data_IF_176005645342
#
_entry.id   IF_176005645342
#
_cell.length_a   1.000
_cell.length_b   1.000
_cell.length_c   1.000
_cell.angle_alpha   90.00
_cell.angle_beta   90.00
_cell.angle_gamma   90.00
#
_symmetry.space_group_name_H-M   'P 1'
#
loop_
_entity.id
_entity.type
_entity.pdbx_description
1 polymer ?
#
# COMPACT_ATOMS: atom_id res chain seq x y z
N UNK A 1 -7.87 -2.92 51.01
CA UNK A 1 -7.65 -1.65 50.61
C UNK A 1 -5.95 -1.57 50.72
N UNK A 2 -5.75 -1.65 49.65
CA UNK A 2 -4.07 -1.51 49.18
C UNK A 2 -3.82 -0.82 47.99
N UNK A 3 -4.02 0.64 48.42
CA UNK A 3 -3.50 1.78 47.01
C UNK A 3 -1.77 1.36 46.55
N UNK A 4 -1.66 0.72 45.77
CA UNK A 4 -0.17 0.62 44.91
C UNK A 4 0.15 1.96 44.84
N UNK A 5 0.88 2.55 45.40
CA UNK A 5 1.51 3.78 45.19
C UNK A 5 2.40 3.30 43.93
N UNK A 6 1.99 3.68 42.75
CA UNK A 6 3.16 3.59 41.55
C UNK A 6 4.30 4.38 41.96
N UNK A 7 5.54 3.84 41.96
CA UNK A 7 6.26 4.51 42.01
C UNK A 7 6.94 5.36 41.10
N UNK A 8 7.53 7.17 41.62
CA UNK A 8 7.27 8.07 40.87
C UNK A 8 7.85 7.96 39.71
N UNK A 9 8.90 7.05 38.82
CA UNK A 9 9.65 6.83 38.25
C UNK A 9 8.86 6.16 37.21
N UNK A 10 7.96 5.07 37.46
CA UNK A 10 6.71 4.69 36.82
C UNK A 10 5.63 5.14 36.31
N UNK A 11 5.23 6.23 37.04
CA UNK A 11 4.22 7.05 36.98
C UNK A 11 4.91 8.50 35.15
N UNK A 12 6.06 8.69 35.64
CA UNK A 12 6.66 9.40 34.36
C UNK A 12 6.90 8.57 33.32
N UNK A 13 7.54 7.56 33.00
CA UNK A 13 7.69 6.69 32.23
C UNK A 13 6.25 6.63 31.33
N UNK A 14 5.58 6.26 32.20
CA UNK A 14 3.55 6.25 31.72
C UNK A 14 3.35 7.25 30.81
N UNK A 15 3.47 8.31 31.37
CA UNK A 15 2.79 9.84 31.44
C UNK A 15 3.74 10.33 29.53
N UNK A 16 4.96 9.77 29.70
CA UNK A 16 6.10 10.43 28.52
C UNK A 16 5.63 9.17 27.60
N UNK A 17 5.35 7.53 27.43
CA UNK A 17 4.51 6.82 26.68
C UNK A 17 3.52 7.43 26.16
N UNK A 18 2.43 7.80 26.75
CA UNK A 18 1.36 8.44 26.20
C UNK A 18 1.48 9.95 25.32
N UNK A 19 2.73 10.23 25.21
CA UNK A 19 2.24 11.46 24.66
C UNK A 19 3.07 10.70 23.04
N UNK A 20 2.41 11.54 22.44
CA UNK A 20 2.93 11.45 20.88
C UNK A 20 4.34 12.71 20.21
N UNK A 21 5.36 11.56 19.24
CA UNK A 21 6.66 11.82 19.40
C UNK A 21 6.40 12.43 18.18
N UNK A 22 5.89 13.65 17.33
CA UNK A 22 5.47 14.08 16.36
C UNK A 22 6.68 14.22 15.29
N UNK A 23 7.83 14.46 15.96
CA UNK A 23 9.11 14.62 15.32
C UNK A 23 10.09 13.15 14.54
N UNK A 24 9.06 12.32 15.42
CA UNK A 24 9.81 10.76 14.74
C UNK A 24 8.57 10.66 13.98
N UNK A 25 7.24 10.58 14.40
CA UNK A 25 6.14 10.39 13.25
C UNK A 25 6.58 11.17 11.98
N UNK A 26 6.59 12.18 11.87
CA UNK A 26 7.15 13.19 10.62
C UNK A 26 8.08 12.27 9.69
N UNK A 27 9.25 12.12 10.72
CA UNK A 27 10.29 11.67 10.03
C UNK A 27 10.11 9.69 9.52
N UNK A 28 9.35 9.15 10.20
CA UNK A 28 9.37 7.90 9.86
C UNK A 28 8.24 7.95 8.38
N UNK A 29 7.32 9.13 8.37
CA UNK A 29 6.33 8.85 7.37
C UNK A 29 6.73 9.66 5.89
N UNK A 30 8.28 10.78 6.31
CA UNK A 30 8.99 11.00 5.05
C UNK A 30 10.06 9.77 4.98
N UNK A 31 10.32 8.90 5.27
CA UNK A 31 11.07 8.25 5.49
C UNK A 31 10.25 6.88 4.45
N UNK A 32 8.55 7.16 4.49
CA UNK A 32 7.87 6.34 4.24
C UNK A 32 7.24 6.69 2.56
N UNK A 33 7.69 8.14 2.56
CA UNK A 33 7.66 8.75 1.44
C UNK A 33 8.56 8.32 0.37
N UNK A 34 9.83 8.90 0.85
CA UNK A 34 11.23 8.62 0.03
C UNK A 34 11.32 6.74 -0.25
N UNK A 35 10.60 5.77 0.40
CA UNK A 35 10.51 4.61 -0.18
C UNK A 35 9.25 3.91 -1.25
N UNK A 36 8.52 4.63 -0.94
CA UNK A 36 7.45 4.42 -2.01
C UNK A 36 7.75 5.29 -3.09
N UNK A 37 8.07 6.04 -3.10
CA UNK A 37 8.35 6.95 -4.27
C UNK A 37 9.76 6.01 -5.25
N UNK A 38 10.85 5.15 -4.72
CA UNK A 38 11.74 4.34 -4.93
C UNK A 38 10.97 2.81 -5.61
N UNK A 39 10.25 2.60 -4.81
CA UNK A 39 9.21 1.50 -5.28
C UNK A 39 8.13 1.92 -6.56
N UNK A 40 7.43 2.83 -6.80
CA UNK A 40 6.75 3.36 -7.23
C UNK A 40 7.51 3.92 -9.06
N UNK A 41 8.61 4.34 -9.12
CA UNK A 41 9.88 4.15 -10.04
C UNK A 41 10.00 2.79 -10.74
N UNK A 42 9.73 2.18 -9.93
CA UNK A 42 9.90 0.23 -10.66
C UNK A 42 8.83 0.04 -12.20
N UNK A 43 8.09 0.61 -11.86
CA UNK A 43 6.90 0.46 -12.68
C UNK A 43 6.60 1.63 -13.33
N UNK A 44 6.93 2.46 -13.14
CA UNK A 44 7.04 3.91 -13.88
C UNK A 44 8.30 3.92 -15.34
N UNK A 45 9.50 3.31 -14.89
CA UNK A 45 10.27 3.11 -15.67
C UNK A 45 10.52 1.68 -16.62
N UNK A 46 9.15 1.03 -16.86
CA UNK A 46 9.03 -0.31 -17.19
C UNK A 46 9.28 0.31 -18.96
N UNK A 47 8.54 0.80 -19.62
CA UNK A 47 9.03 1.36 -21.24
C UNK A 47 10.67 2.00 -21.19
N UNK A 48 11.59 2.03 -20.57
CA UNK A 48 12.61 2.60 -20.83
C UNK A 48 13.58 0.81 -20.90
N UNK A 49 12.99 0.23 -19.60
CA UNK A 49 13.78 -1.05 -19.03
C UNK A 49 13.08 -1.94 -20.86
N UNK A 50 12.12 -2.31 -21.16
CA UNK A 50 11.59 -3.20 -22.19
C UNK A 50 12.47 -2.71 -23.89
N UNK A 51 12.90 -1.36 -23.52
CA UNK A 51 13.34 -1.16 -24.79
C UNK A 51 14.69 -1.47 -25.10
N UNK A 52 15.42 -1.11 -23.69
CA UNK A 52 16.64 -0.72 -23.62
C UNK A 52 17.17 -2.73 -23.72
N UNK A 53 16.40 -3.61 -22.93
CA UNK A 53 16.89 -4.59 -22.91
C UNK A 53 16.04 -5.72 -23.84
N UNK A 54 15.18 -4.74 -25.09
CA UNK A 54 13.96 -5.60 -26.18
C UNK A 54 13.45 -6.44 -25.06
N UNK A 55 12.24 -6.61 -23.60
CA UNK A 55 12.11 -7.31 -23.01
C UNK A 55 10.37 -7.50 -23.72
N UNK A 56 10.11 -8.55 -23.77
CA UNK A 56 8.56 -8.91 -23.96
C UNK A 56 7.64 -8.56 -22.72
N UNK A 57 6.46 -8.61 -22.81
CA UNK A 57 5.30 -7.82 -21.24
C UNK A 57 5.82 -9.37 -20.50
N UNK A 58 5.45 -10.17 -20.63
CA UNK A 58 5.94 -11.36 -19.92
C UNK A 58 6.70 -11.13 -18.89
N UNK A 59 8.32 -10.46 -19.40
CA UNK A 59 9.15 -10.66 -18.77
C UNK A 59 9.29 -9.12 -17.64
N UNK A 60 8.34 -8.60 -18.27
CA UNK A 60 7.96 -7.17 -18.22
C UNK A 60 6.99 -7.28 -16.18
N UNK A 61 6.17 -8.47 -16.76
CA UNK A 61 5.16 -8.66 -15.83
C UNK A 61 6.41 -10.01 -14.84
N UNK A 62 6.90 -10.82 -14.86
CA UNK A 62 8.14 -11.18 -14.18
C UNK A 62 8.71 -10.24 -13.06
N UNK A 63 8.51 -8.78 -13.83
CA UNK A 63 10.31 -7.80 -13.06
C UNK A 63 8.97 -7.67 -11.47
N UNK A 64 7.62 -7.31 -12.29
CA UNK A 64 6.71 -7.10 -11.06
C UNK A 64 6.67 -8.24 -10.23
N UNK A 65 6.15 -9.03 -10.57
CA UNK A 65 6.04 -10.51 -9.56
C UNK A 65 7.19 -11.04 -8.84
N UNK A 66 8.51 -10.66 -9.03
CA UNK A 66 9.33 -10.62 -8.42
C UNK A 66 9.36 -9.44 -7.14
N UNK A 67 9.17 -8.29 -7.21
CA UNK A 67 9.26 -7.15 -6.81
C UNK A 67 8.14 -7.82 -5.82
N UNK A 68 7.12 -7.95 -5.97
CA UNK A 68 5.96 -8.10 -5.06
C UNK A 68 6.26 -9.04 -4.84
N UNK A 69 6.45 -10.32 -5.13
CA UNK A 69 6.58 -11.53 -4.05
C UNK A 69 7.85 -10.98 -3.12
N UNK A 70 9.18 -10.59 -2.98
CA UNK A 70 10.03 -10.07 -2.31
C UNK A 70 9.63 -9.29 -1.24
N UNK A 71 8.70 -8.28 -1.61
CA UNK A 71 7.85 -6.96 -0.61
C UNK A 71 7.04 -7.85 -0.09
N UNK A 72 6.33 -8.89 0.00
CA UNK A 72 5.25 -9.03 0.56
C UNK A 72 5.34 -10.47 1.04
N UNK A 73 6.14 -11.51 1.01
CA UNK A 73 5.87 -12.84 1.40
C UNK A 73 7.24 -12.48 2.91
N UNK A 74 7.94 -11.86 2.56
CA UNK A 74 8.85 -11.46 3.74
C UNK A 74 8.62 -10.64 4.64
N UNK A 75 7.60 -10.09 4.53
CA UNK A 75 6.97 -9.05 5.67
C UNK A 75 6.58 -9.71 6.71
N UNK A 76 5.43 -11.02 6.53
CA UNK A 76 5.03 -11.40 7.88
C UNK A 76 6.52 -12.31 8.44
N UNK A 77 7.59 -12.55 8.14
CA UNK A 77 8.07 -13.43 8.70
C UNK A 77 9.55 -12.46 9.33
N UNK A 78 9.80 -11.10 8.66
CA UNK A 78 10.27 -9.95 9.62
C UNK A 78 9.35 -10.03 10.80
N UNK A 79 8.28 -9.42 10.48
CA UNK A 79 6.93 -9.06 11.81
C UNK A 79 7.51 -9.74 13.18
N UNK A 80 6.89 -11.06 12.83
CA UNK A 80 7.60 -12.10 13.26
C UNK A 80 8.94 -12.36 14.29
N UNK A 81 9.78 -12.18 13.24
CA UNK A 81 11.35 -12.13 13.72
C UNK A 81 11.44 -10.69 14.72
N UNK A 82 10.88 -9.70 14.10
CA UNK A 82 11.26 -8.48 15.05
C UNK A 82 10.36 -8.56 16.33
N UNK A 83 9.00 -8.70 16.27
CA UNK A 83 8.23 -8.90 17.54
C UNK A 83 8.77 -9.58 18.71
N UNK A 84 9.61 -10.71 18.18
CA UNK A 84 10.63 -11.73 19.40
C UNK A 84 12.04 -11.11 19.52
N UNK A 85 12.80 -10.20 18.54
CA UNK A 85 13.92 -9.36 18.99
C UNK A 85 13.63 -8.12 18.20
N UNK A 86 13.24 -7.40 19.37
CA UNK A 86 13.28 -5.71 18.59
C UNK A 86 14.75 -5.68 17.88
N UNK A 87 15.05 -5.33 16.49
CA UNK A 87 16.11 -4.54 15.80
C UNK A 87 15.96 -2.99 15.47
N UNK A 88 16.90 -2.21 16.12
CA UNK A 88 16.42 -0.80 16.32
C UNK A 88 17.15 -0.70 14.73
N UNK A 89 17.66 -0.79 14.14
CA UNK A 89 18.40 -0.81 13.05
C UNK A 89 17.74 -0.97 11.55
N UNK A 90 17.01 -2.00 11.75
CA UNK A 90 16.44 -3.27 10.97
C UNK A 90 15.60 -1.77 9.73
N UNK A 91 15.25 -0.61 9.65
CA UNK A 91 14.67 0.15 9.04
C UNK A 91 15.85 0.74 8.16
N UNK A 92 17.04 0.97 8.80
CA UNK A 92 18.44 1.11 7.73
C UNK A 92 19.03 0.06 7.18
N UNK A 93 19.12 -0.63 7.39
CA UNK A 93 19.13 -2.27 7.48
C UNK A 93 18.65 -2.51 5.82
N UNK A 94 17.15 -2.25 5.86
CA UNK A 94 16.11 -2.83 4.85
C UNK A 94 16.40 -1.50 4.10
N UNK A 95 16.86 -0.17 4.06
CA UNK A 95 16.91 0.85 3.22
C UNK A 95 18.32 0.37 2.38
N UNK A 96 19.12 0.22 3.45
CA UNK A 96 20.83 -0.23 2.79
C UNK A 96 19.92 -1.20 1.44
N UNK A 97 19.40 -2.25 1.36
CA UNK A 97 19.34 -3.05 0.44
C UNK A 97 18.26 -2.55 -0.66
N UNK A 98 17.20 -1.70 -0.44
CA UNK A 98 16.93 -0.95 -1.48
C UNK A 98 17.69 -0.41 -2.52
N UNK A 99 19.19 0.63 -1.49
CA UNK A 99 20.23 1.10 -2.25
C UNK A 99 20.44 0.56 -2.86
N UNK A 100 21.13 -0.72 -2.33
CA UNK A 100 21.90 -1.66 -3.64
C UNK A 100 21.36 -2.14 -4.50
N UNK A 101 20.18 -2.52 -4.74
CA UNK A 101 18.85 -3.10 -5.68
C UNK A 101 18.92 -1.23 -6.98
N UNK A 102 19.00 -0.62 -6.33
CA UNK A 102 18.85 0.87 -6.79
C UNK A 102 20.09 0.94 -7.99
N UNK A 103 21.17 0.85 -7.14
CA UNK A 103 22.90 0.81 -7.80
C UNK A 103 22.84 -0.27 -9.28
N UNK A 104 22.32 -1.50 -8.48
CA UNK A 104 22.49 -2.44 -9.34
C UNK A 104 21.40 -2.06 -10.50
N UNK A 105 20.23 -1.90 -10.29
CA UNK A 105 19.40 -1.31 -11.23
C UNK A 105 19.98 -0.53 -12.33
N UNK A 106 20.59 0.46 -12.05
CA UNK A 106 21.07 1.59 -12.77
C UNK A 106 22.21 0.82 -13.75
N UNK A 107 22.82 -0.23 -13.38
CA UNK A 107 24.10 -0.55 -14.19
C UNK A 107 24.21 -2.21 -14.58
N UNK A 108 22.35 -2.30 -14.32
CA UNK A 108 22.08 -3.74 -15.41
C UNK A 108 22.46 -3.95 -16.23
N UNK A 109 23.31 -5.20 -16.97
CA UNK A 109 23.40 -5.43 -18.38
C UNK A 109 22.33 -6.39 -19.18
N UNK A 110 21.80 -7.28 -18.13
CA UNK A 110 21.37 -8.62 -18.83
C UNK A 110 19.48 -8.51 -17.59
N UNK A 111 18.36 -9.16 -18.12
CA UNK A 111 17.31 -9.08 -17.55
C UNK A 111 17.67 -9.50 -16.01
N UNK A 112 18.43 -11.35 -15.78
CA UNK A 112 18.73 -11.10 -14.77
C UNK A 112 19.09 -10.70 -13.30
N UNK A 113 20.19 -9.70 -13.85
CA UNK A 113 20.23 -8.42 -12.99
C UNK A 113 19.18 -7.48 -12.59
N UNK A 114 18.46 -7.50 -13.69
CA UNK A 114 17.17 -6.71 -13.16
C UNK A 114 16.22 -7.37 -12.28
N UNK A 115 15.92 -8.36 -12.13
CA UNK A 115 14.95 -9.45 -11.83
C UNK A 115 16.42 -9.20 -10.22
N UNK A 116 17.39 -9.51 -9.64
CA UNK A 116 17.93 -9.17 -8.87
C UNK A 116 17.81 -7.67 -8.00
N UNK A 117 17.65 -6.99 -8.78
CA UNK A 117 17.85 -5.24 -8.73
C UNK A 117 16.37 -5.53 -7.80
N UNK A 118 15.31 -5.71 -8.57
CA UNK A 118 14.25 -5.26 -7.93
C UNK A 118 14.01 -6.23 -6.93
N UNK A 119 14.84 -7.40 -6.98
CA UNK A 119 13.88 -8.10 -5.71
C UNK A 119 14.40 -7.93 -4.68
N UNK A 120 16.15 -7.38 -4.25
CA UNK A 120 16.88 -6.31 -3.60
C UNK A 120 16.06 -5.00 -3.24
N UNK A 121 15.54 -4.56 -3.90
CA UNK A 121 14.23 -3.64 -3.34
C UNK A 121 12.90 -3.74 -3.26
N UNK A 122 12.40 -5.19 -3.23
CA UNK A 122 11.28 -5.64 -2.42
C UNK A 122 11.72 -6.43 -1.09
N UNK A 123 12.93 -6.74 -1.05
CA UNK A 123 13.58 -7.38 0.32
C UNK A 123 13.88 -6.20 1.39
N UNK A 124 13.97 -4.65 0.94
CA UNK A 124 14.32 -3.82 1.43
C UNK A 124 12.47 -3.26 1.79
N UNK A 125 11.86 -3.09 1.16
CA UNK A 125 10.49 -2.83 1.46
C UNK A 125 10.01 -4.41 2.39
N UNK A 126 10.23 -4.93 2.22
CA UNK A 126 9.57 -6.38 2.98
C UNK A 126 9.89 -5.94 4.48
N UNK A 127 11.08 -5.17 5.16
CA UNK A 127 11.82 -5.31 6.19
C UNK A 127 10.94 -3.56 6.53
N UNK A 128 10.81 -2.68 6.00
CA UNK A 128 10.65 -1.26 6.32
C UNK A 128 9.08 -0.98 6.17
N UNK A 129 7.65 -2.02 5.33
CA UNK A 129 6.78 -1.66 5.98
C UNK A 129 6.14 -2.33 7.51
N UNK A 130 6.65 -3.55 8.24
CA UNK A 130 6.09 -3.94 9.29
C UNK A 130 6.72 -2.92 10.67
N UNK A 131 8.35 -3.05 10.06
CA UNK A 131 9.15 -1.79 11.18
C UNK A 131 9.07 -0.64 11.32
N UNK A 132 8.45 0.31 10.25
CA UNK A 132 7.95 1.34 9.81
C UNK A 132 6.34 1.76 10.48
N UNK A 133 5.55 1.09 10.31
CA UNK A 133 4.39 0.78 10.98
C UNK A 133 4.86 0.74 12.44
N UNK A 134 4.97 -0.13 12.97
CA UNK A 134 5.89 0.02 14.64
C UNK A 134 6.53 1.29 15.22
N UNK A 135 7.05 1.66 14.29
CA UNK A 135 7.70 2.79 14.91
C UNK A 135 6.66 3.99 14.50
N UNK A 136 5.52 4.01 14.20
CA UNK A 136 4.76 4.95 13.95
C UNK A 136 3.62 4.98 15.26
N UNK A 137 3.46 3.38 15.76
CA UNK A 137 2.80 2.92 17.01
C UNK A 137 3.26 3.63 17.70
N UNK A 138 4.73 3.15 18.02
CA UNK A 138 5.48 3.64 19.36
C UNK A 138 5.41 5.18 19.58
N UNK A 139 5.99 6.01 18.37
CA UNK A 139 5.44 6.85 18.46
C UNK A 139 4.34 8.19 18.66
N UNK A 140 2.95 7.38 18.49
CA UNK A 140 1.73 7.28 18.30
C UNK A 140 1.26 7.89 19.92
N UNK A 141 2.12 7.90 20.64
CA UNK A 141 1.25 7.61 22.14
C UNK A 141 -0.32 7.46 22.39
N UNK A 142 -1.24 7.61 22.72
CA UNK A 142 -2.52 7.50 23.01
C UNK A 142 -3.23 7.69 21.43
N UNK A 143 -2.62 8.14 20.06
CA UNK A 143 -3.18 8.92 19.04
C UNK A 143 -2.96 7.93 17.89
N UNK A 144 -3.43 6.20 18.23
CA UNK A 144 -2.88 5.17 17.06
C UNK A 144 -3.17 5.60 15.47
N UNK A 145 -4.49 5.74 15.76
CA UNK A 145 -5.41 6.05 14.62
C UNK A 145 -4.34 6.70 13.86
N UNK A 146 -4.79 8.03 14.52
CA UNK A 146 -3.60 9.57 13.63
C UNK A 146 -2.71 9.45 13.38
N UNK A 147 -1.24 8.95 14.14
CA UNK A 147 -0.51 8.23 13.42
C UNK A 147 -0.43 7.25 12.13
N UNK A 148 -1.11 5.85 12.26
CA UNK A 148 -0.94 5.39 11.25
C UNK A 148 -1.47 6.17 10.05
N UNK A 149 -2.57 7.06 10.03
CA UNK A 149 -3.30 8.20 9.10
C UNK A 149 -1.54 9.12 8.62
N UNK A 150 -1.03 9.52 9.51
CA UNK A 150 0.43 10.53 9.03
C UNK A 150 1.41 9.58 8.43
N UNK A 151 1.85 7.93 8.81
CA UNK A 151 2.24 7.15 7.98
C UNK A 151 2.28 7.37 6.27
N UNK A 152 0.54 6.71 6.44
CA UNK A 152 0.06 6.31 5.46
C UNK A 152 -0.11 7.11 4.21
N UNK A 153 -0.09 8.74 5.04
CA UNK A 153 0.31 9.59 3.52
C UNK A 153 1.42 10.08 3.18
N UNK A 154 2.60 9.52 3.49
CA UNK A 154 3.98 9.81 3.19
C UNK A 154 3.73 8.73 2.14
N UNK A 155 3.87 7.45 2.39
CA UNK A 155 3.61 6.13 1.43
C UNK A 155 2.81 6.55 0.20
N UNK A 156 1.46 6.60 0.14
CA UNK A 156 0.62 7.16 -0.86
C UNK A 156 1.23 9.06 -1.31
N UNK A 157 2.01 9.92 -0.81
CA UNK A 157 2.24 10.52 -1.66
C UNK A 157 3.53 10.10 -2.34
N UNK A 158 4.51 9.15 -1.65
CA UNK A 158 6.17 8.82 -2.39
C UNK A 158 5.28 7.84 -3.52
N UNK A 159 4.35 6.69 -3.37
CA UNK A 159 3.73 6.27 -4.80
C UNK A 159 3.73 7.21 -6.03
N UNK A 160 2.48 8.18 -5.50
CA UNK A 160 2.48 9.07 -6.88
C UNK A 160 3.50 9.93 -7.18
N UNK A 161 4.29 10.00 -6.45
CA UNK A 161 6.12 11.32 -6.90
C UNK A 161 6.94 10.01 -7.79
N UNK A 162 7.15 8.84 -7.47
CA UNK A 162 7.71 7.76 -8.47
C UNK A 162 7.82 8.50 -9.73
N UNK A 163 6.06 7.94 -10.62
CA UNK A 163 6.54 8.43 -12.04
C UNK A 163 6.46 9.94 -12.71
N UNK A 164 5.91 10.49 -11.56
CA UNK A 164 6.78 12.25 -11.79
C UNK A 164 8.04 12.43 -12.04
N UNK A 165 8.82 11.90 -11.07
CA UNK A 165 10.54 12.21 -11.02
C UNK A 165 11.03 11.32 -11.56
N UNK A 166 10.43 10.07 -11.97
CA UNK A 166 11.03 9.45 -13.38
C UNK A 166 11.01 9.82 -14.93
N UNK A 167 9.44 11.02 -14.60
CA UNK A 167 9.13 11.80 -16.60
C UNK A 167 10.11 12.68 -16.07
N UNK A 168 10.98 13.38 -14.94
CA UNK A 168 11.27 14.02 -14.86
C UNK A 168 13.32 14.40 -15.15
N UNK A 169 13.79 12.78 -14.31
CA UNK A 169 14.89 12.62 -14.62
C UNK A 169 15.40 11.13 -15.61
N UNK A 170 14.56 10.41 -15.40
CA UNK A 170 14.61 9.45 -16.30
C UNK A 170 14.45 9.53 -17.74
N UNK A 171 15.29 9.92 -18.35
CA UNK A 171 14.68 10.64 -19.83
C UNK A 171 16.56 10.85 -20.22
N UNK A 172 16.12 10.54 -22.13
CA UNK A 172 17.23 10.43 -22.98
C UNK A 172 17.76 9.51 -23.03
N UNK A 173 19.02 9.54 -23.33
CA UNK A 173 19.93 8.41 -24.39
C UNK A 173 20.41 7.29 -22.77
N UNK A 174 21.06 7.84 -21.86
CA UNK A 174 21.18 7.17 -20.94
C UNK A 174 19.69 7.34 -19.72
N UNK A 175 18.70 7.15 -19.97
CA UNK A 175 17.54 7.12 -19.09
C UNK A 175 18.11 5.75 -17.91
N UNK A 176 17.80 4.63 -18.43
CA UNK A 176 18.40 3.46 -16.53
C UNK A 176 19.28 4.11 -16.13
N UNK A 177 20.56 4.35 -16.60
CA UNK A 177 21.46 5.21 -15.59
C UNK A 177 21.20 5.72 -14.35
N UNK A 178 20.36 7.13 -15.06
CA UNK A 178 19.95 8.18 -14.26
C UNK A 178 19.37 7.60 -12.88
N UNK A 179 18.33 6.17 -13.05
CA UNK A 179 17.79 5.85 -11.79
C UNK A 179 18.71 6.14 -10.73
N UNK A 180 19.95 5.86 -10.70
CA UNK A 180 21.21 6.24 -9.76
C UNK A 180 20.74 7.47 -8.54
N UNK A 181 20.01 8.62 -9.22
CA UNK A 181 20.00 9.40 -8.69
C UNK A 181 19.09 9.30 -7.30
N UNK A 182 18.26 8.37 -7.66
CA UNK A 182 16.94 7.94 -6.43
C UNK A 182 17.74 7.22 -5.83
N UNK A 183 19.08 7.00 -5.86
CA UNK A 183 19.56 6.68 -4.44
C UNK A 183 20.17 7.75 -3.53
N UNK A 184 20.16 8.91 -3.74
CA UNK A 184 20.31 10.20 -2.84
C UNK A 184 18.98 10.16 -2.09
N UNK A 185 17.98 9.57 -2.44
CA UNK A 185 16.74 9.52 -1.76
C UNK A 185 16.83 8.57 -0.73
N UNK A 186 17.58 7.37 -1.07
CA UNK A 186 17.60 6.15 0.11
C UNK A 186 18.65 6.63 0.80
N UNK A 187 19.75 7.69 0.30
CA UNK A 187 21.08 8.04 1.55
C UNK A 187 20.56 8.42 2.66
N UNK A 188 19.18 9.52 2.03
CA UNK A 188 18.46 10.55 3.22
C UNK A 188 18.26 9.84 4.31
N UNK A 189 17.14 8.81 3.25
CA UNK A 189 16.62 7.62 4.51
C UNK A 189 17.26 7.48 4.85
N UNK A 190 17.99 6.35 5.19
CA UNK A 190 19.19 5.30 5.41
C UNK A 190 19.80 6.57 6.82
N UNK A 191 20.19 7.93 6.83
CA UNK A 191 20.28 8.76 7.94
C UNK A 191 19.50 8.76 8.73
N UNK A 192 18.37 9.36 7.82
CA UNK A 192 17.14 9.74 8.84
C UNK A 192 16.66 8.25 10.08
N UNK A 193 16.48 7.43 8.91
CA UNK A 193 16.19 5.89 9.71
C UNK A 193 17.19 5.12 10.95
N UNK A 194 18.42 5.85 10.51
CA UNK A 194 19.57 5.89 11.62
C UNK A 194 19.51 6.33 12.91
N UNK A 195 18.70 7.86 12.81
CA UNK A 195 18.60 8.36 14.22
C UNK A 195 17.24 7.80 14.68
N UNK A 196 16.22 7.27 13.94
CA UNK A 196 14.86 6.80 13.92
C UNK A 196 15.44 5.36 15.11
N UNK A 197 16.51 4.64 14.68
CA UNK A 197 16.93 3.63 15.82
C UNK A 197 17.81 3.88 16.68
N UNK A 198 18.47 4.90 16.52
CA UNK A 198 18.84 5.50 18.04
C UNK A 198 17.87 5.65 18.89
N UNK A 199 16.81 6.17 18.42
CA UNK A 199 15.13 6.68 19.46
C UNK A 199 14.90 5.22 20.09
N UNK A 200 14.54 4.65 19.03
CA UNK A 200 13.82 3.42 19.57
C UNK A 200 14.02 2.81 20.28
N UNK A 201 15.83 2.49 20.06
CA UNK A 201 16.84 1.82 21.21
C UNK A 201 16.61 2.44 22.56
N UNK A 202 16.16 3.66 22.62
CA UNK A 202 16.07 4.41 23.85
C UNK A 202 14.74 4.39 24.51
N UNK A 203 13.82 3.76 24.00
CA UNK A 203 12.18 4.30 24.04
C UNK A 203 11.71 2.44 23.58
N UNK A 204 12.13 1.31 23.83
CA UNK A 204 11.30 0.17 23.99
C UNK A 204 10.67 -0.21 24.92
N UNK A 205 10.39 0.48 25.99
CA UNK A 205 9.32 0.72 27.07
C UNK A 205 8.34 1.01 26.63
N UNK A 206 7.79 1.59 25.42
CA UNK A 206 7.29 2.35 24.86
C UNK A 206 5.90 0.82 24.09
N UNK A 207 6.64 -0.42 23.81
CA UNK A 207 6.13 -1.37 23.37
C UNK A 207 5.29 -2.30 24.27
N UNK A 208 5.50 -2.17 25.93
CA UNK A 208 4.37 -2.93 26.81
C UNK A 208 3.30 -2.70 26.51
N UNK A 209 2.72 -3.93 26.39
CA UNK A 209 1.30 -4.42 25.88
C UNK A 209 0.55 -3.87 27.20
N UNK A 210 0.03 -2.51 26.84
CA UNK A 210 -1.24 -2.14 27.56
C UNK A 210 -2.26 -3.35 27.53
N UNK A 211 -2.72 -3.83 29.08
CA UNK A 211 -3.93 -4.86 29.33
C UNK A 211 -5.06 -4.18 28.52
N UNK A 212 -5.52 -4.98 27.25
CA UNK A 212 -6.91 -5.00 26.52
C UNK A 212 -7.72 -5.03 27.60
N UNK A 213 -8.25 -3.63 27.66
CA UNK A 213 -9.79 -4.29 28.02
C UNK A 213 -10.31 -4.76 26.96
N UNK A 214 -11.08 -5.80 27.14
CA UNK A 214 -12.46 -6.56 26.37
C UNK A 214 -13.35 -5.55 25.84
N UNK A 215 -12.72 -5.39 24.45
CA UNK A 215 -14.22 -5.05 24.01
C UNK A 215 -15.19 -5.82 23.81
N UNK A 216 -16.20 -5.76 24.58
CA UNK A 216 -17.24 -6.60 24.62
C UNK A 216 -18.26 -5.50 24.14
N UNK A 217 -19.10 -6.07 22.88
CA UNK A 217 -20.31 -4.95 23.11
C UNK A 217 -20.62 -5.37 21.45
N UNK A 218 -21.64 -6.07 20.82
CA UNK A 218 -22.72 -6.11 20.19
C UNK A 218 -21.85 -6.84 19.26
N UNK A 219 -21.59 -8.24 18.84
CA UNK A 219 -21.21 -8.52 17.57
C UNK A 219 -22.70 -9.37 17.37
N UNK A 220 -23.09 -9.35 16.13
CA UNK A 220 -24.31 -10.98 15.97
C UNK A 220 -23.54 -11.90 15.16
N UNK A 221 -23.40 -12.66 16.58
CA UNK A 221 -22.92 -13.92 15.87
C UNK A 221 -23.56 -14.53 14.68
N UNK A 222 -22.81 -14.44 13.69
CA UNK A 222 -22.69 -15.44 12.06
C UNK A 222 -22.41 -16.55 12.57
N UNK A 223 -22.86 -17.61 11.76
CA UNK A 223 -22.65 -18.60 11.59
C UNK A 223 -21.31 -18.85 10.88
N UNK A 224 -20.57 -20.07 11.30
CA UNK A 224 -19.35 -20.36 10.39
C UNK A 224 -19.33 -20.47 9.21
N UNK A 225 -20.47 -20.96 8.92
CA UNK A 225 -20.83 -20.63 7.37
C UNK A 225 -21.00 -19.40 6.77
N UNK A 226 -21.60 -18.52 7.16
CA UNK A 226 -21.88 -16.96 7.29
C UNK A 226 -20.48 -16.46 6.82
N UNK A 227 -19.80 -16.50 8.28
CA UNK A 227 -18.64 -15.67 8.27
C UNK A 227 -17.85 -16.26 7.08
N UNK A 228 -17.17 -17.94 6.87
CA UNK A 228 -16.66 -17.93 5.94
C UNK A 228 -17.17 -17.77 4.02
N UNK A 229 -18.31 -17.54 4.20
CA UNK A 229 -18.64 -17.34 2.78
C UNK A 229 -18.42 -15.85 2.06
N UNK A 230 -18.42 -15.23 3.88
CA UNK A 230 -18.03 -13.85 3.45
C UNK A 230 -16.78 -13.46 3.32
N UNK A 231 -16.20 -14.16 4.27
CA UNK A 231 -14.16 -14.27 3.53
C UNK A 231 -13.88 -14.39 2.02
N UNK A 232 -14.39 -15.48 2.29
CA UNK A 232 -14.18 -15.73 0.69
C UNK A 232 -14.71 -14.76 -0.80
N UNK A 233 -15.87 -14.46 -0.43
CA UNK A 233 -16.64 -12.87 -1.30
C UNK A 233 -15.54 -11.85 -1.51
N UNK A 234 -14.79 -11.83 0.24
CA UNK A 234 -13.96 -10.28 0.06
C UNK A 234 -12.56 -10.71 -0.48
N UNK A 235 -12.26 -12.14 -0.42
CA UNK A 235 -10.96 -12.28 -1.29
C UNK A 235 -10.96 -12.39 -3.11
N UNK A 236 -12.21 -12.85 -3.71
CA UNK A 236 -12.62 -12.71 -4.86
C UNK A 236 -12.43 -10.97 -4.70
N UNK A 237 -13.11 -10.63 -4.66
CA UNK A 237 -13.32 -9.16 -4.66
C UNK A 237 -11.79 -7.87 -4.46
N UNK A 238 -11.50 -8.55 -3.40
CA UNK A 238 -9.42 -8.46 -3.24
C UNK A 238 -9.02 -8.91 -4.88
N UNK A 239 -9.17 -9.63 -5.42
CA UNK A 239 -8.83 -10.43 -6.88
C UNK A 239 -9.28 -9.77 -7.85
N UNK A 240 -10.39 -9.13 -7.76
CA UNK A 240 -10.87 -8.57 -8.97
C UNK A 240 -10.27 -7.09 -9.08
N UNK A 241 -10.21 -6.14 -7.90
CA UNK A 241 -10.07 -4.56 -7.25
C UNK A 241 -8.31 -5.13 -7.79
N UNK A 242 -7.66 -5.75 -7.34
CA UNK A 242 -6.21 -5.88 -7.69
C UNK A 242 -5.55 -6.48 -8.97
N UNK A 243 -6.20 -7.21 -9.74
CA UNK A 243 -6.07 -7.70 -11.15
C UNK A 243 -6.31 -6.02 -12.16
N UNK A 244 -7.34 -5.33 -12.04
CA UNK A 244 -7.81 -3.89 -12.31
C UNK A 244 -6.74 -2.88 -12.05
N UNK A 245 -6.79 -2.98 -10.95
CA UNK A 245 -5.30 -2.06 -10.31
C UNK A 245 -3.99 -2.40 -11.03
N UNK A 246 -3.56 -3.31 -10.95
CA UNK A 246 -2.50 -3.41 -11.60
C UNK A 246 -2.36 -3.44 -13.42
N UNK A 247 -3.42 -3.43 -13.92
CA UNK A 247 -3.34 -3.35 -15.36
C UNK A 247 -3.46 -1.52 -15.44
N UNK A 248 -3.49 -1.12 -14.99
CA UNK A 248 -3.30 0.46 -14.58
C UNK A 248 -1.87 0.88 -14.00
N UNK A 249 -1.33 -0.20 -13.49
CA UNK A 249 -0.13 0.83 -12.17
C UNK A 249 0.91 0.18 -13.11
N UNK A 250 0.99 -0.92 -13.45
CA UNK A 250 2.30 -1.83 -14.18
C UNK A 250 2.13 -1.67 -15.84
N UNK A 251 0.55 -1.49 -16.56
CA UNK A 251 0.67 -1.50 -18.04
C UNK A 251 0.38 -0.27 -18.38
N UNK A 252 -0.25 0.68 -17.55
CA UNK A 252 -1.06 2.13 -18.65
C UNK A 252 0.00 2.74 -18.98
N UNK A 253 1.36 2.79 -18.60
CA UNK A 253 2.63 3.60 -19.48
C UNK A 253 2.31 3.21 -21.21
N UNK A 254 2.58 1.30 -20.83
CA UNK A 254 2.34 0.81 -22.06
C UNK A 254 1.34 0.98 -22.84
N UNK A 255 -0.19 1.42 -22.55
CA UNK A 255 -1.49 1.43 -22.86
C UNK A 255 -1.54 3.14 -23.73
N UNK A 256 -1.37 3.49 -22.93
CA UNK A 256 -1.16 4.95 -23.61
C UNK A 256 -0.36 5.11 -24.93
N UNK A 257 1.03 4.84 -24.62
CA UNK A 257 2.19 4.85 -25.61
C UNK A 257 1.26 4.05 -27.15
N UNK A 258 1.08 2.93 -27.04
CA UNK A 258 0.60 1.92 -27.82
C UNK A 258 -0.96 2.51 -28.93
N UNK A 259 -1.45 2.54 -27.61
CA UNK A 259 -3.00 3.09 -28.69
C UNK A 259 -3.01 4.77 -28.89
N UNK A 260 -2.43 5.81 -28.03
CA UNK A 260 -2.70 7.10 -28.21
C UNK A 260 -1.08 7.38 -28.74
N UNK A 261 0.44 6.79 -29.02
CA UNK A 261 1.45 7.37 -29.76
C UNK A 261 2.15 8.32 -28.55
N UNK A 262 1.93 8.58 -27.63
CA UNK A 262 2.43 9.52 -26.34
C UNK A 262 4.01 9.03 -26.43
N UNK A 263 4.70 10.03 -25.87
CA UNK A 263 6.29 10.07 -25.05
C UNK A 263 6.18 9.16 -24.01
N UNK A 264 7.10 8.54 -23.66
CA UNK A 264 7.41 7.57 -22.18
C UNK A 264 7.30 8.82 -21.24
N UNK A 265 7.29 9.93 -21.57
CA UNK A 265 7.68 10.83 -20.23
C UNK A 265 6.18 11.43 -20.39
N UNK A 266 5.37 11.93 -21.50
CA UNK A 266 3.71 11.93 -21.18
C UNK A 266 3.35 10.55 -20.42
N UNK A 267 3.07 9.32 -21.12
CA UNK A 267 2.52 8.31 -20.15
C UNK A 267 2.68 8.53 -18.72
N UNK A 268 4.14 8.46 -18.28
CA UNK A 268 4.61 8.68 -16.72
C UNK A 268 3.75 9.69 -15.84
N UNK A 269 3.70 11.15 -16.80
CA UNK A 269 2.57 12.28 -15.99
C UNK A 269 1.05 11.62 -15.87
N UNK A 270 0.48 11.20 -16.61
CA UNK A 270 -0.61 10.10 -16.89
C UNK A 270 -0.56 9.29 -15.77
N UNK A 271 0.50 7.97 -15.62
CA UNK A 271 0.99 7.03 -14.84
C UNK A 271 0.77 8.69 -12.92
N UNK A 272 1.41 9.32 -12.68
CA UNK A 272 1.55 10.13 -11.64
C UNK A 272 0.20 10.49 -11.45
N UNK A 273 -0.82 11.48 -12.39
CA UNK A 273 -2.08 11.58 -12.12
C UNK A 273 -3.07 10.72 -11.06
N UNK A 274 -2.93 9.38 -11.95
CA UNK A 274 -3.77 8.56 -11.75
C UNK A 274 -3.03 7.77 -10.34
N UNK A 275 -2.21 7.73 -9.82
CA UNK A 275 -1.71 7.15 -8.63
C UNK A 275 -2.17 8.20 -7.48
N UNK A 276 -1.82 9.32 -7.83
CA UNK A 276 -2.19 10.44 -7.13
C UNK A 276 -3.70 10.73 -6.55
N UNK A 277 -4.51 10.45 -7.80
CA UNK A 277 -6.12 10.02 -7.65
C UNK A 277 -6.12 8.37 -6.56
N UNK A 278 -5.57 7.57 -6.42
CA UNK A 278 -5.05 6.28 -6.01
C UNK A 278 -5.40 6.47 -4.46
N UNK A 279 -3.75 7.68 -4.16
CA UNK A 279 -4.28 7.98 -2.79
C UNK A 279 -4.68 9.07 -2.38
N UNK A 280 -5.22 9.60 -2.92
CA UNK A 280 -6.64 10.72 -2.57
C UNK A 280 -7.74 9.55 -1.82
N UNK A 281 -8.28 8.69 -3.22
CA UNK A 281 -9.22 7.82 -3.23
C UNK A 281 -8.98 7.32 -1.81
N UNK A 282 -8.00 6.64 -1.34
CA UNK A 282 -8.20 5.73 -0.37
C UNK A 282 -8.12 6.71 1.04
N UNK A 283 -7.43 7.67 0.71
CA UNK A 283 -7.60 8.95 2.26
C UNK A 283 -8.83 9.07 2.17
N UNK A 284 -10.07 9.44 1.16
CA UNK A 284 -11.25 9.97 1.57
C UNK A 284 -12.17 8.36 1.72
N UNK A 285 -11.85 7.57 1.64
CA UNK A 285 -12.65 5.98 1.68
C UNK A 285 -12.80 5.58 3.35
N UNK A 286 -11.86 6.01 3.81
CA UNK A 286 -11.72 5.53 5.67
C UNK A 286 -13.06 6.07 6.24
N UNK A 287 -12.90 7.67 6.07
CA UNK A 287 -14.27 8.24 6.74
C UNK A 287 -15.48 7.98 6.04
N UNK A 288 -15.56 8.05 4.71
CA UNK A 288 -17.04 7.59 4.39
C UNK A 288 -17.27 6.35 4.45
N UNK A 289 -16.38 5.59 4.85
CA UNK A 289 -17.14 4.28 5.13
C UNK A 289 -17.40 3.94 6.61
N UNK A 290 -17.07 4.86 7.65
CA UNK A 290 -17.43 4.85 8.96
C UNK A 290 -18.86 5.41 9.41
N UNK A 291 -19.04 6.67 7.92
CA UNK A 291 -20.17 6.92 7.83
C UNK A 291 -21.73 6.45 7.42
N UNK A 292 -21.66 5.77 6.27
CA UNK A 292 -22.52 5.17 5.21
C UNK A 292 -22.42 3.32 5.53
N UNK A 293 -21.52 2.82 5.84
CA UNK A 293 -21.30 1.47 6.40
C UNK A 293 -20.20 0.75 5.24
N UNK A 294 -19.45 0.69 5.54
CA UNK A 294 -18.49 -0.43 5.32
C UNK A 294 -19.05 -1.46 3.82
N UNK A 295 -19.87 -2.01 3.69
CA UNK A 295 -20.34 -3.52 3.14
C UNK A 295 -20.90 -2.06 1.57
N UNK A 296 -21.39 -0.72 1.75
CA UNK A 296 -21.78 0.14 1.06
C UNK A 296 -20.75 0.88 0.42
N UNK A 297 -19.57 1.30 0.69
CA UNK A 297 -18.36 1.45 0.25
C UNK A 297 -17.31 0.17 -0.52
N UNK A 298 -17.77 -1.05 0.08
CA UNK A 298 -17.36 -2.04 -0.82
C UNK A 298 -18.00 -2.20 -2.28
N UNK A 299 -19.28 -1.64 -2.35
CA UNK A 299 -19.97 -2.27 -3.08
C UNK A 299 -19.77 -1.08 -4.20
N UNK A 300 -19.69 0.09 -3.90
CA UNK A 300 -18.98 1.37 -4.66
C UNK A 300 -18.48 1.43 -5.29
N UNK A 301 -17.37 1.14 -4.37
CA UNK A 301 -15.99 1.17 -5.04
C UNK A 301 -15.48 0.39 -6.34
N UNK A 302 -16.08 -1.05 -6.05
CA UNK A 302 -15.78 -2.06 -6.79
C UNK A 302 -16.65 -2.14 -7.94
N UNK A 303 -17.98 -2.17 -7.65
CA UNK A 303 -18.66 -2.57 -8.69
C UNK A 303 -19.41 -0.88 -9.39
N UNK A 304 -19.31 0.18 -8.31
CA UNK A 304 -19.28 1.65 -8.96
C UNK A 304 -18.30 1.95 -10.34
N UNK A 305 -17.42 1.62 -10.05
CA UNK A 305 -16.05 1.47 -11.18
C UNK A 305 -16.50 1.12 -12.54
N UNK A 306 -17.42 0.20 -12.63
CA UNK A 306 -17.29 -0.75 -13.96
C UNK A 306 -17.82 0.33 -15.45
N UNK A 307 -18.98 0.78 -14.64
CA UNK A 307 -19.12 1.62 -16.21
C UNK A 307 -18.11 2.76 -16.85
N UNK A 308 -16.82 3.21 -16.23
CA UNK A 308 -15.94 3.76 -16.02
C UNK A 308 -15.05 3.08 -16.67
N UNK A 309 -14.34 1.61 -16.05
CA UNK A 309 -13.62 0.81 -17.14
C UNK A 309 -13.78 0.10 -17.69
N UNK A 310 -15.54 0.24 -18.34
CA UNK A 310 -15.77 -0.53 -19.54
C UNK A 310 -16.01 0.59 -20.37
N UNK A 311 -15.90 1.68 -20.46
CA UNK A 311 -16.02 2.96 -21.53
C UNK A 311 -14.19 3.33 -21.52
N UNK A 312 -13.49 3.07 -21.04
CA UNK A 312 -11.81 3.47 -21.09
C UNK A 312 -11.41 3.05 -22.15
N UNK A 313 -11.36 1.92 -22.32
CA UNK A 313 -10.80 1.06 -24.05
C UNK A 313 -11.63 1.78 -25.22
N UNK A 314 -12.57 2.66 -25.07
CA UNK A 314 -13.24 2.91 -26.15
C UNK A 314 -13.05 4.33 -26.61
N UNK A 315 -12.38 5.01 -25.40
CA UNK A 315 -11.86 6.81 -25.65
C UNK A 315 -10.96 7.24 -26.03
N UNK A 316 -11.09 8.76 -26.21
CA UNK A 316 -9.85 9.37 -27.02
C UNK A 316 -9.05 9.57 -25.50
N UNK A 317 -7.61 10.26 -25.54
CA UNK A 317 -6.54 10.34 -24.74
C UNK A 317 -6.70 10.85 -23.51
N UNK A 318 -7.86 12.13 -23.72
CA UNK A 318 -8.37 13.14 -22.81
C UNK A 318 -9.67 12.48 -22.01
N UNK A 319 -10.39 11.25 -22.28
CA UNK A 319 -11.64 10.53 -21.50
C UNK A 319 -10.51 9.67 -21.06
N UNK A 320 -9.88 8.65 -21.46
CA UNK A 320 -8.96 7.95 -20.62
C UNK A 320 -8.34 8.67 -19.51
N UNK A 321 -7.97 9.92 -19.41
CA UNK A 321 -6.94 10.52 -18.25
C UNK A 321 -7.75 10.91 -17.46
N UNK A 322 -9.29 11.52 -17.78
CA UNK A 322 -10.24 11.44 -16.81
C UNK A 322 -11.06 10.11 -15.95
N UNK A 323 -11.44 9.46 -16.79
CA UNK A 323 -12.07 8.11 -16.70
C UNK A 323 -10.47 7.61 -15.64
N UNK A 324 -9.29 7.89 -15.85
CA UNK A 324 -8.50 6.96 -15.12
C UNK A 324 -8.34 7.54 -13.76
N UNK A 325 -8.58 9.10 -13.50
CA UNK A 325 -8.62 9.65 -12.14
C UNK A 325 -9.57 9.02 -11.59
N UNK A 326 -11.08 9.20 -12.17
CA UNK A 326 -12.13 8.74 -11.80
C UNK A 326 -11.93 7.52 -10.54
N UNK A 327 -11.78 6.71 -11.66
CA UNK A 327 -11.32 4.74 -11.35
C UNK A 327 -10.29 4.98 -10.05
N UNK A 328 -9.61 5.66 -10.16
CA UNK A 328 -8.31 5.94 -9.27
C UNK A 328 -8.94 6.24 -7.83
N UNK A 329 -9.85 7.02 -7.43
CA UNK A 329 -10.40 7.72 -6.73
C UNK A 329 -11.70 6.26 -5.65
N UNK A 330 -12.25 5.81 -6.78
CA UNK A 330 -13.56 5.11 -6.29
C UNK A 330 -12.92 3.88 -6.06
N UNK A 331 -12.07 3.59 -7.05
CA UNK A 331 -11.59 1.63 -6.49
C UNK A 331 -10.14 2.04 -5.29
N UNK A 332 -9.71 2.93 -5.14
CA UNK A 332 -9.05 2.61 -4.15
C UNK A 332 -9.28 2.52 -2.83
N UNK A 333 -10.71 3.06 -2.57
CA UNK A 333 -10.96 3.28 -1.30
C UNK A 333 -11.65 1.53 -0.99
N UNK A 334 -11.74 0.46 -1.40
CA UNK A 334 -12.15 -0.15 -1.20
C UNK A 334 -11.50 -1.11 -0.52
N UNK A 335 -10.26 -1.03 0.06
CA UNK A 335 -9.67 -1.77 0.21
C UNK A 335 -9.20 -1.58 2.00
N UNK A 336 -9.59 -0.52 2.42
CA UNK A 336 -9.57 -0.15 3.63
C UNK A 336 -10.80 -0.91 4.70
N UNK A 337 -11.90 -0.58 3.30
CA UNK A 337 -13.16 -1.02 4.15
C UNK A 337 -13.33 -2.85 3.88
N UNK A 338 -12.84 -3.08 2.98
CA UNK A 338 -12.66 -4.82 2.89
C UNK A 338 -12.20 -5.52 4.18
N UNK A 339 -10.77 -4.75 4.42
CA UNK A 339 -9.85 -5.37 5.43
C UNK A 339 -10.90 -5.06 6.95
N UNK A 340 -11.53 -3.68 7.35
CA UNK A 340 -12.02 -4.04 8.77
C UNK A 340 -12.96 -4.47 8.76
N UNK A 341 -14.01 -4.43 7.29
CA UNK A 341 -14.99 -5.81 7.15
C UNK A 341 -14.56 -7.09 7.56
N UNK A 342 -13.65 -7.67 7.29
CA UNK A 342 -13.10 -8.63 7.59
C UNK A 342 -12.51 -9.04 9.16
N UNK A 343 -11.67 -7.76 9.36
CA UNK A 343 -11.47 -7.99 10.54
C UNK A 343 -12.94 -8.58 11.61
N UNK A 344 -13.66 -7.04 11.88
CA UNK A 344 -14.96 -7.43 12.27
C UNK A 344 -15.80 -8.88 12.03
N UNK A 345 -15.60 -9.43 11.15
CA UNK A 345 -16.42 -10.64 10.71
C UNK A 345 -15.54 -12.38 11.80
N UNK A 346 -14.37 -11.82 12.04
CA UNK A 346 -13.09 -12.40 12.78
C UNK A 346 -12.72 -12.18 13.98
N UNK A 347 -13.53 -11.24 14.54
CA UNK A 347 -13.02 -10.92 15.89
C UNK A 347 -12.24 -11.55 17.24
N UNK A 348 -10.76 -10.46 17.46
CA UNK A 348 -9.66 -11.02 18.47
C UNK A 348 -8.80 -12.16 17.36
N UNK A 349 -8.98 -11.78 16.09
CA UNK A 349 -7.81 -12.13 15.17
C UNK A 349 -7.29 -11.24 14.37
N UNK A 350 -7.32 -9.82 14.49
CA UNK A 350 -7.33 -8.43 13.69
C UNK A 350 -5.49 -8.75 12.88
N UNK A 351 -4.43 -8.96 13.52
CA UNK A 351 -3.17 -9.33 12.81
C UNK A 351 -3.27 -10.46 11.45
N UNK A 352 -3.69 -11.65 11.92
CA UNK A 352 -3.70 -12.40 11.32
C UNK A 352 -4.53 -12.35 9.80
N UNK A 353 -5.97 -11.43 10.42
CA UNK A 353 -6.88 -11.18 9.09
C UNK A 353 -5.98 -9.98 7.91
N UNK A 354 -5.12 -8.90 8.86
CA UNK A 354 -4.86 -8.09 8.46
C UNK A 354 -3.19 -8.48 7.34
N UNK A 355 -2.95 -9.52 7.85
CA UNK A 355 -1.92 -10.51 6.84
C UNK A 355 -2.02 -11.01 5.92
N UNK A 356 -3.29 -11.99 5.99
CA UNK A 356 -3.71 -12.51 5.00
C UNK A 356 -3.99 -11.61 3.92
N UNK A 357 -4.95 -10.85 4.50
CA UNK A 357 -5.45 -9.29 3.01
C UNK A 357 -4.50 -8.69 2.52
N UNK A 358 -3.36 -8.41 3.19
CA UNK A 358 -2.10 -7.66 2.69
C UNK A 358 -1.39 -8.36 1.66
N UNK A 359 -1.02 -9.25 2.27
CA UNK A 359 -0.59 -10.84 1.62
C UNK A 359 -1.16 -11.07 0.11
N UNK A 360 -2.58 -11.35 0.18
CA UNK A 360 -3.37 -11.25 -0.75
C UNK A 360 -3.41 -10.40 -1.97
N UNK A 361 -3.08 -8.71 -1.27
CA UNK A 361 -3.35 -8.24 -2.45
C UNK A 361 -2.08 -7.49 -3.12
N UNK A 362 -0.94 -7.91 -2.40
CA UNK A 362 0.57 -7.71 -3.09
C UNK A 362 1.06 -9.11 -4.04
N UNK A 363 0.14 -9.86 -3.39
CA UNK A 363 0.47 -11.40 -4.08
C UNK A 363 -0.52 -11.52 -5.44
N UNK A 364 -1.92 -11.22 -4.96
CA UNK A 364 -2.68 -10.74 -6.34
C UNK A 364 -2.16 -9.59 -7.76
N UNK A 365 -1.44 -8.51 -7.10
CA UNK A 365 -0.73 -7.43 -7.81
C UNK A 365 0.64 -8.12 -8.79
N UNK A 366 1.27 -8.88 -8.03
CA UNK A 366 2.29 -10.05 -8.93
C UNK A 366 1.78 -10.79 -9.65
N UNK A 367 1.27 -11.70 -9.51
CA UNK A 367 0.73 -12.56 -10.50
C UNK A 367 -0.49 -12.21 -11.08
N UNK A 368 -1.25 -10.61 -11.28
CA UNK A 368 -1.71 -10.12 -11.90
C UNK A 368 -0.63 -9.44 -13.08
N UNK A 369 0.22 -8.83 -12.74
CA UNK A 369 1.18 -8.61 -13.91
C UNK A 369 1.68 -9.64 -14.46
N UNK A 370 1.99 -10.50 -13.85
CA UNK A 370 2.58 -11.82 -14.65
C UNK A 370 2.03 -12.29 -15.79
N UNK A 371 0.27 -13.15 -15.24
CA UNK A 371 -0.81 -13.12 -16.18
C UNK A 371 -0.77 -11.83 -17.22
N UNK A 372 -0.98 -10.98 -16.98
CA UNK A 372 -1.56 -10.14 -18.12
C UNK A 372 -0.58 -9.70 -19.07
N UNK A 373 1.04 -9.69 -18.34
CA UNK A 373 1.62 -9.41 -19.37
C UNK A 373 1.94 -10.50 -20.30
N UNK A 374 1.60 -12.00 -20.10
CA UNK A 374 1.40 -12.75 -21.00
C UNK A 374 0.36 -13.15 -22.40
N UNK A 375 -0.79 -12.35 -21.47
CA UNK A 375 -1.83 -12.33 -22.34
C UNK A 375 -1.26 -10.82 -23.24
N UNK A 376 -1.15 -10.20 -23.12
CA UNK A 376 -0.45 -8.64 -23.70
C UNK A 376 0.13 -9.25 -24.89
N UNK A 377 1.34 -10.26 -24.40
CA UNK A 377 2.72 -10.87 -25.47
C UNK A 377 1.72 -11.74 -26.61
N UNK A 378 0.39 -12.69 -26.05
CA UNK A 378 -0.28 -13.44 -26.82
C UNK A 378 -1.00 -12.51 -28.10
N UNK A 379 -1.28 -11.20 -27.17
CA UNK A 379 -2.91 -10.51 -28.33
C UNK A 379 -2.58 -9.10 -28.50
N UNK A 380 -2.34 -8.27 -27.54
CA UNK A 380 -2.18 -6.83 -27.16
C UNK A 380 -2.74 -5.97 -26.03
N UNK A 381 -1.85 -4.95 -25.73
CA UNK A 381 -2.11 -4.45 -24.69
C UNK A 381 -3.94 -3.92 -24.49
N UNK A 382 -4.09 -3.39 -25.76
CA UNK A 382 -5.22 -3.13 -25.92
C UNK A 382 -6.54 -3.63 -25.41
N UNK A 383 -5.99 -4.93 -25.53
CA UNK A 383 -6.80 -6.67 -25.97
C UNK A 383 -7.12 -7.15 -24.08
N UNK A 384 -6.01 -6.76 -23.39
CA UNK A 384 -6.15 -7.00 -22.01
C UNK A 384 -6.52 -5.37 -21.18
N UNK A 385 -6.28 -4.44 -21.30
CA UNK A 385 -7.50 -3.54 -21.33
C UNK A 385 -8.78 -3.63 -21.42
N UNK A 386 -9.38 -4.36 -22.73
CA UNK A 386 -10.66 -4.85 -23.04
C UNK A 386 -11.11 -5.72 -22.18
N UNK A 387 -10.55 -7.14 -21.91
CA UNK A 387 -10.37 -8.10 -20.96
C UNK A 387 -10.61 -7.64 -19.14
N UNK A 388 -9.78 -6.77 -18.87
CA UNK A 388 -9.57 -6.08 -17.37
C UNK A 388 -10.71 -5.06 -17.26
N UNK A 389 -11.51 -4.28 -18.18
CA UNK A 389 -12.35 -3.64 -17.74
C UNK A 389 -13.89 -4.30 -17.48
N UNK A 390 -14.17 -5.55 -17.52
CA UNK A 390 -15.11 -6.57 -17.02
C UNK A 390 -14.56 -7.06 -15.62
N UNK A 391 -13.79 -6.98 -14.84
CA UNK A 391 -13.68 -7.37 -13.58
C UNK A 391 -13.72 -6.98 -12.69
N UNK A 392 -14.17 -5.35 -12.52
CA UNK A 392 -15.23 -4.46 -11.48
C UNK A 392 -16.26 -5.37 -11.36
N UNK A 393 -16.91 -5.63 -12.49
CA UNK A 393 -18.42 -6.68 -12.45
C UNK A 393 -18.36 -7.54 -11.74
N UNK A 394 -17.34 -8.09 -11.00
CA UNK A 394 -17.30 -9.08 -9.71
C UNK A 394 -17.87 -8.48 -8.65
N UNK A 395 -17.73 -7.10 -8.18
CA UNK A 395 -18.20 -6.06 -7.81
C UNK A 395 -19.78 -6.54 -7.00
N UNK A 396 -20.63 -7.25 -7.72
CA UNK A 396 -22.32 -7.61 -7.17
C UNK A 396 -21.45 -8.41 -6.54
N UNK A 397 -20.68 -9.89 -6.02
CA UNK A 397 -20.95 -10.63 -5.34
C UNK A 397 -20.66 -9.53 -3.39
N UNK A 398 -20.27 -8.33 -3.65
CA UNK A 398 -20.12 -7.77 -2.62
C UNK A 398 -22.22 -7.41 -1.63
N UNK A 399 -23.09 -7.73 -2.63
CA UNK A 399 -24.30 -7.75 -2.74
C UNK A 399 -24.96 -8.56 -1.32
N UNK A 400 -23.90 -9.73 -1.32
CA UNK A 400 -24.41 -11.05 -0.66
C UNK A 400 -23.36 -10.94 0.50
N UNK A 401 -23.04 -9.92 0.99
CA UNK A 401 -21.97 -9.54 2.04
C UNK A 401 -23.10 -9.66 3.22
N UNK A 402 -23.25 -9.74 4.57
CA UNK A 402 -23.90 -9.42 5.49
C UNK A 402 -23.70 -7.90 6.12
N UNK A 403 -25.24 -7.42 6.30
CA UNK A 403 -24.94 -5.88 7.08
C UNK A 403 -24.72 -6.39 8.26
N UNK A 404 -22.90 -5.76 8.51
CA UNK A 404 -23.06 -5.42 9.70
C UNK A 404 -23.22 -4.10 10.68
N UNK A 405 -23.93 -3.81 11.50
CA UNK A 405 -24.67 -2.44 12.52
C UNK A 405 -23.22 -1.55 12.32
N UNK A 406 -23.22 -0.11 12.04
CA UNK A 406 -22.03 0.91 12.20
C UNK A 406 -21.67 0.49 13.64
N UNK A 407 -20.50 0.88 14.14
CA UNK A 407 -20.00 1.32 15.43
C UNK A 407 -20.49 2.05 15.44
N UNK A 408 -21.32 1.90 17.23
CA UNK A 408 -22.63 2.65 17.66
C UNK A 408 -21.77 4.04 18.01
N UNK A 409 -21.96 5.46 17.26
CA UNK A 409 -21.88 6.40 17.37
C UNK A 409 -21.49 6.99 19.50
N UNK A 410 -19.94 6.78 19.41
CA UNK A 410 -19.77 7.54 20.86
C UNK A 410 -20.71 8.67 21.19
N UNK A 411 -21.72 8.64 21.93
CA UNK A 411 -22.71 9.63 22.41
C UNK A 411 -21.62 10.36 23.18
N UNK A 412 -21.30 11.70 23.07
CA UNK A 412 -21.04 13.19 23.53
C UNK A 412 -22.10 13.17 24.78
N UNK A 413 -22.08 12.58 26.10
CA UNK A 413 -22.90 13.07 26.80
C UNK A 413 -21.93 14.78 26.93
N UNK A 414 -22.61 15.88 26.97
CA UNK A 414 -22.17 16.47 27.35
C UNK A 414 -22.48 16.76 29.25
N UNK A 415 -20.67 16.96 30.05
CA UNK A 415 -20.80 16.92 31.33
C UNK A 415 -22.53 17.90 31.77
N UNK A 416 -22.68 17.32 32.51
CA UNK A 416 -24.24 18.75 33.46
C UNK A 416 -22.97 19.84 34.29
N UNK A 417 -23.38 20.89 33.50
CA UNK A 417 -22.66 21.94 33.98
C UNK A 417 -23.51 21.89 35.50
N UNK A 418 -21.96 22.21 36.46
CA UNK A 418 -22.42 21.93 38.03
C UNK A 418 -22.34 23.58 38.15
N UNK A 419 -23.45 24.50 38.09
CA UNK A 419 -23.64 25.20 39.11
C UNK A 419 -22.58 25.59 40.49
#
# INVERSE_FOLDING_TARGET
MGSETIAAPEAAARLEAERTVMSVLLAISFCHMLNDTIQSLISAIYPVVKETFHLNYTQVGLITLTFQMTASLLQPLVGFYTDKRPHPYSLAIGMCLTLCGLVLLSMAGSFHVLLISVALVGMGSSVFHPEASRMAYMAAGVRHGFAQAVFQVGGNTGSSLGPLMAALIVVGPSAQSRVLWFSVAAVIAIVVLWNIGHWYKQNTFRLKPKPRKAASQGHVELSRRKVAFSIAILVILIFSKYFYLVSLSSYYTFYLISKFHVSIQSAQIYLFVFLLSVAAGTFIGGPVGDRIGRKYVIWVSILGVAPFTLILPHVGLAWTAVLSVVIGLVLSSAFTAILVFAQELVPGKVGMIAGLFFGLAFGMGGLGSAVLGHLADKTSIEFVYKVCAFLPLIGLLAGFLPNLAPPAKANHHPEPATD
#
